data_IF_106828353112
#
_entry.id   IF_106828353112
#
_cell.length_a   1.000
_cell.length_b   1.000
_cell.length_c   1.000
_cell.angle_alpha   90.00
_cell.angle_beta   90.00
_cell.angle_gamma   90.00
#
_symmetry.space_group_name_H-M   'P 1'
#
loop_
_entity.id
_entity.type
_entity.pdbx_description
1 polymer ?
2 non-polymer ?
3 water ?
#
# COMPACT_ATOMS: atom_id res chain seq x y z
N UNK A 7 13.80 9.20 -19.27
CA UNK A 7 12.74 8.81 -18.36
C UNK A 7 11.63 7.98 -19.03
N UNK A 8 11.21 8.37 -20.24
CA UNK A 8 10.18 7.62 -20.93
C UNK A 8 10.69 6.34 -21.60
N UNK A 9 11.87 5.90 -21.14
CA UNK A 9 12.56 4.69 -21.69
C UNK A 9 11.66 3.46 -21.53
N UNK A 10 11.49 2.97 -20.30
CA UNK A 10 10.67 1.79 -20.10
C UNK A 10 9.17 2.02 -20.40
N UNK A 11 8.71 3.11 -21.00
CA UNK A 11 7.29 3.34 -21.22
C UNK A 11 6.95 3.15 -22.70
N UNK A 12 5.71 2.71 -22.94
CA UNK A 12 5.15 2.62 -24.28
C UNK A 12 4.32 3.87 -24.54
N UNK A 13 4.54 4.51 -25.69
CA UNK A 13 3.76 5.68 -26.06
C UNK A 13 2.44 5.25 -26.68
N UNK A 14 1.33 5.74 -26.13
CA UNK A 14 0.00 5.37 -26.59
C UNK A 14 -0.58 6.52 -27.39
N UNK A 15 -1.22 6.19 -28.53
CA UNK A 15 -1.83 7.28 -29.29
C UNK A 15 -3.16 7.69 -28.67
N UNK A 16 -3.47 8.99 -28.64
CA UNK A 16 -4.73 9.42 -27.99
C UNK A 16 -5.99 8.78 -28.53
N UNK A 17 -6.01 8.41 -29.81
CA UNK A 17 -7.21 7.78 -30.38
C UNK A 17 -7.49 6.42 -29.76
N UNK A 18 -6.54 5.83 -29.03
CA UNK A 18 -6.72 4.54 -28.41
C UNK A 18 -7.32 4.64 -27.01
N UNK A 19 -7.52 5.86 -26.50
CA UNK A 19 -7.88 6.10 -25.10
C UNK A 19 -9.24 6.81 -25.08
N UNK A 20 -10.15 6.30 -24.26
CA UNK A 20 -11.47 6.91 -24.03
C UNK A 20 -11.62 7.13 -22.54
N UNK A 21 -11.87 8.36 -22.13
CA UNK A 21 -12.10 8.67 -20.73
C UNK A 21 -13.60 8.60 -20.47
N UNK A 22 -13.99 7.95 -19.39
CA UNK A 22 -15.41 7.71 -19.10
C UNK A 22 -15.90 8.42 -17.85
N UNK A 23 -15.16 8.33 -16.74
CA UNK A 23 -15.64 8.90 -15.49
C UNK A 23 -14.47 9.39 -14.67
N UNK A 24 -14.65 10.53 -14.02
CA UNK A 24 -13.64 11.03 -13.09
C UNK A 24 -13.62 10.14 -11.85
N UNK A 25 -12.43 9.74 -11.43
CA UNK A 25 -12.27 8.91 -10.23
C UNK A 25 -11.31 9.50 -9.22
N UNK A 26 -10.77 10.68 -9.47
CA UNK A 26 -9.87 11.31 -8.52
C UNK A 26 -9.17 12.50 -9.14
N UNK A 27 -8.19 13.02 -8.42
CA UNK A 27 -7.43 14.17 -8.88
C UNK A 27 -5.93 13.86 -8.84
N UNK A 28 -5.22 14.43 -9.82
CA UNK A 28 -3.78 14.44 -9.81
C UNK A 28 -3.24 15.78 -9.37
N UNK A 29 -1.93 15.96 -9.53
CA UNK A 29 -1.23 17.21 -9.14
C UNK A 29 -1.77 18.39 -9.96
N UNK A 30 -2.08 18.15 -11.23
CA UNK A 30 -2.55 19.20 -12.11
C UNK A 30 -3.34 18.57 -13.25
N UNK A 31 -4.46 17.98 -12.92
CA UNK A 31 -5.29 17.24 -13.85
C UNK A 31 -6.07 16.17 -13.13
N UNK A 32 -7.12 15.69 -13.78
CA UNK A 32 -8.01 14.70 -13.19
C UNK A 32 -7.49 13.29 -13.42
N UNK A 33 -7.99 12.35 -12.62
CA UNK A 33 -7.78 10.92 -12.84
C UNK A 33 -9.11 10.32 -13.28
N UNK A 34 -9.08 9.51 -14.34
CA UNK A 34 -10.30 8.94 -14.92
C UNK A 34 -10.22 7.42 -14.98
N UNK A 35 -11.39 6.80 -14.96
CA UNK A 35 -11.54 5.45 -15.47
C UNK A 35 -11.85 5.55 -16.96
N UNK A 36 -11.27 4.67 -17.74
CA UNK A 36 -11.51 4.67 -19.16
C UNK A 36 -11.22 3.33 -19.79
N UNK A 37 -11.12 3.33 -21.11
CA UNK A 37 -10.88 2.13 -21.89
C UNK A 37 -9.70 2.36 -22.82
N UNK A 38 -8.89 1.31 -23.01
CA UNK A 38 -7.72 1.37 -23.87
C UNK A 38 -7.84 0.33 -24.98
N UNK A 39 -7.73 0.78 -26.22
CA UNK A 39 -7.52 -0.08 -27.37
C UNK A 39 -6.04 -0.04 -27.74
N UNK A 40 -5.55 -1.09 -28.38
CA UNK A 40 -4.19 -1.05 -28.92
C UNK A 40 -4.16 -1.38 -30.41
N UNK A 46 -10.27 -4.44 -26.04
CA UNK A 46 -10.24 -3.23 -25.22
C UNK A 46 -10.15 -3.58 -23.74
N UNK A 47 -9.34 -2.84 -23.00
CA UNK A 47 -9.16 -3.14 -21.58
C UNK A 47 -9.48 -1.91 -20.74
N UNK A 48 -10.07 -2.07 -19.56
CA UNK A 48 -10.28 -0.92 -18.68
C UNK A 48 -8.96 -0.43 -18.11
N UNK A 49 -8.86 0.90 -17.96
CA UNK A 49 -7.62 1.53 -17.50
C UNK A 49 -7.96 2.68 -16.56
N UNK A 50 -6.97 3.04 -15.75
CA UNK A 50 -7.01 4.30 -15.01
C UNK A 50 -6.08 5.29 -15.70
N UNK A 51 -6.48 6.56 -15.72
CA UNK A 51 -5.84 7.57 -16.56
C UNK A 51 -5.61 8.82 -15.73
N UNK A 52 -4.35 9.20 -15.54
CA UNK A 52 -3.99 10.45 -14.86
C UNK A 52 -3.54 11.47 -15.90
N UNK A 53 -4.14 12.64 -15.90
CA UNK A 53 -3.83 13.64 -16.92
C UNK A 53 -3.01 14.79 -16.34
N UNK A 54 -2.26 15.45 -17.21
CA UNK A 54 -1.57 16.70 -16.89
C UNK A 54 -2.14 17.75 -17.83
N UNK A 55 -2.94 18.66 -17.29
CA UNK A 55 -3.75 19.57 -18.08
C UNK A 55 -3.05 20.89 -18.36
N UNK A 56 -3.60 21.63 -19.31
CA UNK A 56 -2.95 22.83 -19.83
C UNK A 56 -2.64 23.81 -18.70
N UNK A 57 -1.43 24.34 -18.72
CA UNK A 57 -0.98 25.30 -17.72
C UNK A 57 -0.02 24.73 -16.71
N UNK A 58 0.25 23.43 -16.77
CA UNK A 58 1.15 22.81 -15.81
C UNK A 58 2.53 23.46 -15.86
N UNK A 59 3.20 23.47 -14.71
CA UNK A 59 4.51 24.08 -14.58
C UNK A 59 5.61 23.13 -15.06
N UNK A 60 6.82 23.68 -15.18
CA UNK A 60 7.98 22.86 -15.53
C UNK A 60 8.19 21.77 -14.49
N UNK A 61 8.12 22.11 -13.20
CA UNK A 61 8.33 21.10 -12.17
C UNK A 61 7.25 20.03 -12.23
N UNK A 62 6.00 20.43 -12.51
CA UNK A 62 4.93 19.45 -12.64
C UNK A 62 5.18 18.50 -13.80
N UNK A 63 5.66 19.03 -14.92
CA UNK A 63 5.97 18.17 -16.06
C UNK A 63 7.11 17.21 -15.73
N UNK A 64 8.16 17.70 -15.06
CA UNK A 64 9.27 16.84 -14.67
C UNK A 64 8.77 15.71 -13.76
N UNK A 65 7.97 16.06 -12.75
CA UNK A 65 7.48 15.06 -11.81
C UNK A 65 6.53 14.07 -12.48
N UNK A 66 5.71 14.56 -13.40
CA UNK A 66 4.72 13.71 -14.07
C UNK A 66 5.40 12.70 -14.97
N UNK A 67 6.26 13.16 -15.88
CA UNK A 67 6.97 12.23 -16.75
C UNK A 67 7.93 11.36 -15.95
N UNK A 68 8.60 11.94 -14.95
CA UNK A 68 9.48 11.14 -14.10
C UNK A 68 8.73 10.02 -13.40
N UNK A 69 7.49 10.30 -12.99
CA UNK A 69 6.66 9.25 -12.40
C UNK A 69 6.40 8.14 -13.41
N UNK A 70 5.96 8.50 -14.61
CA UNK A 70 5.75 7.47 -15.63
C UNK A 70 7.01 6.68 -15.87
N UNK A 71 8.16 7.36 -15.86
CA UNK A 71 9.42 6.69 -16.12
C UNK A 71 9.76 5.64 -15.09
N UNK A 72 9.58 5.95 -13.81
CA UNK A 72 9.87 4.95 -12.78
C UNK A 72 8.85 3.82 -12.84
N UNK A 73 7.58 4.14 -13.10
CA UNK A 73 6.56 3.10 -13.17
C UNK A 73 6.83 2.12 -14.32
N UNK A 74 7.29 2.64 -15.46
CA UNK A 74 7.63 1.76 -16.56
C UNK A 74 8.78 0.84 -16.22
N UNK A 75 9.70 1.29 -15.36
CA UNK A 75 10.84 0.50 -14.97
C UNK A 75 10.44 -0.72 -14.16
N UNK A 76 9.36 -0.63 -13.40
CA UNK A 76 8.98 -1.73 -12.53
C UNK A 76 8.25 -2.79 -13.33
N UNK A 77 8.60 -4.05 -13.10
CA UNK A 77 7.92 -5.18 -13.72
C UNK A 77 7.81 -6.25 -12.64
N UNK A 78 6.69 -6.24 -11.93
CA UNK A 78 6.51 -7.20 -10.85
C UNK A 78 5.03 -7.47 -10.62
N UNK A 79 4.72 -8.72 -10.30
CA UNK A 79 3.35 -9.17 -10.04
C UNK A 79 2.62 -8.33 -9.01
N UNK A 80 3.34 -7.73 -8.06
CA UNK A 80 2.71 -7.02 -6.95
C UNK A 80 2.93 -5.52 -7.02
N UNK A 81 3.22 -4.99 -8.19
CA UNK A 81 3.36 -3.56 -8.44
C UNK A 81 2.41 -3.19 -9.57
N UNK A 82 1.68 -2.08 -9.39
CA UNK A 82 0.73 -1.64 -10.43
C UNK A 82 1.43 -1.57 -11.79
N UNK A 83 0.73 -2.04 -12.82
CA UNK A 83 1.32 -2.08 -14.15
C UNK A 83 0.98 -0.83 -14.95
N UNK A 84 2.01 -0.24 -15.56
CA UNK A 84 1.83 0.88 -16.47
C UNK A 84 1.51 0.36 -17.85
N UNK A 85 0.37 0.77 -18.41
CA UNK A 85 0.07 0.43 -19.80
C UNK A 85 0.84 1.31 -20.76
N UNK A 86 0.96 2.59 -20.44
CA UNK A 86 1.79 3.47 -21.24
C UNK A 86 1.51 4.91 -20.91
N UNK A 87 2.00 5.78 -21.79
CA UNK A 87 1.99 7.21 -21.55
C UNK A 87 1.59 7.91 -22.84
N UNK A 88 0.94 9.06 -22.71
CA UNK A 88 0.77 10.01 -23.80
C UNK A 88 1.63 11.20 -23.43
N UNK A 89 2.73 11.38 -24.16
CA UNK A 89 3.60 12.53 -23.97
C UNK A 89 3.69 13.43 -25.19
N UNK A 90 3.39 12.91 -26.39
CA UNK A 90 3.53 13.65 -27.63
C UNK A 90 2.33 14.53 -27.92
N UNK A 91 1.26 14.44 -27.13
CA UNK A 91 0.05 15.21 -27.35
C UNK A 91 -0.44 15.72 -26.00
N UNK A 92 -1.30 16.74 -26.06
CA UNK A 92 -1.88 17.35 -24.88
C UNK A 92 -3.37 17.04 -24.80
N UNK A 93 -3.90 16.72 -23.60
CA UNK A 93 -3.15 16.62 -22.35
C UNK A 93 -2.30 15.36 -22.28
N UNK A 94 -1.20 15.43 -21.55
CA UNK A 94 -0.40 14.25 -21.31
C UNK A 94 -1.11 13.33 -20.33
N UNK A 95 -0.79 12.02 -20.43
CA UNK A 95 -1.51 11.03 -19.64
C UNK A 95 -0.58 9.91 -19.18
N UNK A 96 -0.85 9.41 -17.97
CA UNK A 96 -0.28 8.16 -17.48
C UNK A 96 -1.43 7.16 -17.38
N UNK A 97 -1.24 5.99 -17.96
CA UNK A 97 -2.32 5.00 -18.11
C UNK A 97 -1.89 3.70 -17.46
N UNK A 98 -2.67 3.24 -16.48
CA UNK A 98 -2.38 2.00 -15.78
C UNK A 98 -3.53 1.02 -15.91
N UNK A 99 -3.27 -0.21 -15.51
CA UNK A 99 -4.35 -1.19 -15.37
C UNK A 99 -5.39 -0.68 -14.38
N UNK A 100 -6.57 -1.30 -14.43
CA UNK A 100 -7.71 -0.92 -13.59
C UNK A 100 -8.24 -2.16 -12.89
N UNK A 101 -8.62 -1.99 -11.62
CA UNK A 101 -9.15 -3.09 -10.79
C UNK A 101 -10.55 -2.75 -10.33
N UNK A 102 -11.53 -3.57 -10.74
CA UNK A 102 -12.90 -3.34 -10.28
C UNK A 102 -13.02 -3.44 -8.75
N UNK A 103 -12.17 -4.23 -8.10
CA UNK A 103 -12.22 -4.32 -6.64
C UNK A 103 -11.66 -3.09 -5.96
N UNK A 104 -10.88 -2.27 -6.66
CA UNK A 104 -10.42 -1.01 -6.09
C UNK A 104 -9.35 -1.15 -5.02
N UNK A 105 -9.28 -0.11 -4.18
CA UNK A 105 -8.25 0.02 -3.17
C UNK A 105 -8.52 -0.91 -1.99
N UNK A 106 -7.44 -1.41 -1.41
CA UNK A 106 -7.52 -2.45 -0.39
C UNK A 106 -8.22 -1.99 0.88
N UNK A 107 -8.02 -0.73 1.31
CA UNK A 107 -8.65 -0.29 2.56
C UNK A 107 -10.18 -0.34 2.46
N UNK A 108 -10.74 0.25 1.41
CA UNK A 108 -12.18 0.25 1.22
C UNK A 108 -12.69 -1.17 0.98
N UNK A 109 -11.94 -1.96 0.20
CA UNK A 109 -12.30 -3.34 -0.10
C UNK A 109 -12.49 -4.14 1.18
N UNK A 110 -11.51 -4.08 2.10
CA UNK A 110 -11.63 -4.86 3.32
C UNK A 110 -12.79 -4.40 4.19
N UNK A 111 -13.00 -3.07 4.28
CA UNK A 111 -14.08 -2.55 5.11
C UNK A 111 -15.43 -2.96 4.57
N UNK A 112 -15.54 -3.17 3.27
CA UNK A 112 -16.79 -3.58 2.64
C UNK A 112 -16.98 -5.08 2.62
N UNK A 113 -15.98 -5.85 3.05
CA UNK A 113 -16.04 -7.31 3.03
C UNK A 113 -15.59 -7.86 4.37
N UNK A 114 -16.02 -7.21 5.44
CA UNK A 114 -15.59 -7.55 6.79
C UNK A 114 -15.88 -9.01 7.12
N UNK A 115 -14.84 -9.74 7.52
CA UNK A 115 -14.92 -11.13 7.92
C UNK A 115 -15.14 -12.13 6.82
N UNK A 116 -14.97 -11.75 5.55
CA UNK A 116 -15.33 -12.64 4.45
C UNK A 116 -14.19 -13.56 4.00
N UNK A 117 -12.97 -13.38 4.51
CA UNK A 117 -11.81 -14.11 4.01
C UNK A 117 -11.23 -15.01 5.09
N UNK A 118 -10.51 -16.03 4.64
CA UNK A 118 -9.80 -16.89 5.57
C UNK A 118 -8.50 -16.23 5.99
N UNK A 119 -7.97 -16.68 7.13
CA UNK A 119 -6.66 -16.23 7.57
C UNK A 119 -5.62 -16.43 6.47
N UNK A 120 -5.65 -17.58 5.80
CA UNK A 120 -4.67 -17.85 4.76
C UNK A 120 -4.79 -16.85 3.62
N UNK A 121 -6.01 -16.49 3.24
CA UNK A 121 -6.19 -15.47 2.21
C UNK A 121 -5.62 -14.14 2.65
N UNK A 122 -5.88 -13.73 3.89
CA UNK A 122 -5.35 -12.45 4.37
C UNK A 122 -3.82 -12.46 4.38
N UNK A 123 -3.22 -13.54 4.92
CA UNK A 123 -1.76 -13.63 4.95
C UNK A 123 -1.19 -13.66 3.54
N UNK A 124 -1.89 -14.31 2.60
CA UNK A 124 -1.43 -14.30 1.22
C UNK A 124 -1.39 -12.91 0.63
N UNK A 125 -2.36 -12.07 0.98
CA UNK A 125 -2.33 -10.69 0.48
C UNK A 125 -1.13 -9.94 1.05
N UNK A 126 -0.77 -10.22 2.30
CA UNK A 126 0.39 -9.59 2.90
C UNK A 126 1.69 -10.08 2.27
N UNK A 127 1.75 -11.37 1.91
CA UNK A 127 2.95 -11.86 1.24
C UNK A 127 3.15 -11.17 -0.09
N UNK A 128 2.07 -10.94 -0.82
CA UNK A 128 2.19 -10.25 -2.10
C UNK A 128 2.63 -8.82 -1.93
N UNK A 129 2.05 -8.11 -0.97
CA UNK A 129 2.47 -6.74 -0.70
C UNK A 129 3.96 -6.71 -0.35
N UNK A 130 4.38 -7.63 0.52
CA UNK A 130 5.78 -7.69 0.92
C UNK A 130 6.70 -7.98 -0.27
N UNK A 131 6.28 -8.86 -1.19
CA UNK A 131 7.12 -9.15 -2.36
C UNK A 131 7.26 -7.93 -3.24
N UNK A 132 6.17 -7.19 -3.44
CA UNK A 132 6.28 -5.94 -4.19
C UNK A 132 7.22 -4.96 -3.50
N UNK A 133 7.11 -4.84 -2.18
CA UNK A 133 7.97 -3.91 -1.44
C UNK A 133 9.43 -4.35 -1.47
N UNK A 134 9.69 -5.66 -1.39
CA UNK A 134 11.06 -6.13 -1.51
C UNK A 134 11.64 -5.72 -2.85
N UNK A 135 10.85 -5.84 -3.92
CA UNK A 135 11.28 -5.45 -5.24
C UNK A 135 11.59 -3.95 -5.29
N UNK A 136 10.69 -3.12 -4.78
CA UNK A 136 10.92 -1.67 -4.78
C UNK A 136 12.18 -1.32 -3.99
N UNK A 137 12.34 -1.91 -2.81
CA UNK A 137 13.51 -1.61 -1.99
C UNK A 137 14.80 -2.03 -2.69
N UNK A 138 14.76 -3.19 -3.36
CA UNK A 138 15.93 -3.68 -4.10
C UNK A 138 16.25 -2.77 -5.26
N UNK A 139 15.22 -2.22 -5.91
CA UNK A 139 15.37 -1.25 -6.98
C UNK A 139 15.74 0.14 -6.46
N UNK A 140 16.00 0.27 -5.15
CA UNK A 140 16.36 1.54 -4.52
C UNK A 140 15.26 2.58 -4.63
N UNK A 141 14.01 2.15 -4.56
CA UNK A 141 12.86 3.04 -4.55
C UNK A 141 12.23 3.00 -3.16
N UNK A 142 12.18 4.16 -2.50
CA UNK A 142 11.53 4.32 -1.21
C UNK A 142 10.12 4.84 -1.46
N UNK A 143 9.13 4.12 -0.93
CA UNK A 143 7.74 4.44 -1.26
C UNK A 143 7.28 5.72 -0.57
N UNK A 144 7.46 5.79 0.75
CA UNK A 144 7.14 6.90 1.64
C UNK A 144 5.67 6.97 2.06
N UNK A 145 4.75 6.31 1.36
CA UNK A 145 3.32 6.41 1.68
C UNK A 145 2.65 5.05 1.60
N UNK A 146 3.31 4.02 2.10
CA UNK A 146 2.73 2.69 2.06
C UNK A 146 1.60 2.60 3.08
N UNK A 147 0.43 2.19 2.61
CA UNK A 147 -0.81 2.14 3.38
C UNK A 147 -1.80 1.38 2.52
N UNK A 148 -2.81 0.79 3.17
CA UNK A 148 -3.80 0.03 2.40
C UNK A 148 -4.50 0.87 1.34
N UNK A 149 -4.66 2.18 1.58
CA UNK A 149 -5.28 3.06 0.59
C UNK A 149 -4.49 3.14 -0.71
N UNK A 150 -3.20 2.77 -0.70
CA UNK A 150 -2.36 2.80 -1.89
C UNK A 150 -2.11 1.43 -2.48
N UNK A 151 -2.94 0.43 -2.17
CA UNK A 151 -2.79 -0.91 -2.70
C UNK A 151 -4.07 -1.31 -3.41
N UNK A 152 -3.95 -1.76 -4.65
CA UNK A 152 -5.10 -2.20 -5.46
C UNK A 152 -5.22 -3.71 -5.39
N UNK A 153 -6.46 -4.20 -5.49
CA UNK A 153 -6.75 -5.64 -5.39
C UNK A 153 -7.36 -6.09 -6.71
N UNK A 154 -6.77 -7.10 -7.35
CA UNK A 154 -7.37 -7.60 -8.57
C UNK A 154 -8.38 -8.72 -8.26
N UNK A 155 -8.97 -9.27 -9.33
CA UNK A 155 -10.01 -10.28 -9.19
C UNK A 155 -9.47 -11.66 -8.83
N UNK A 156 -8.15 -11.80 -8.69
CA UNK A 156 -7.55 -13.00 -8.12
C UNK A 156 -7.08 -12.76 -6.70
N UNK A 157 -7.47 -11.62 -6.09
CA UNK A 157 -7.05 -11.22 -4.75
C UNK A 157 -5.56 -10.85 -4.67
N UNK A 158 -4.93 -10.62 -5.82
CA UNK A 158 -3.53 -10.18 -5.86
C UNK A 158 -3.46 -8.69 -5.57
N UNK A 159 -2.60 -8.32 -4.63
CA UNK A 159 -2.41 -6.93 -4.25
C UNK A 159 -1.29 -6.30 -5.06
N UNK A 160 -1.52 -5.07 -5.53
CA UNK A 160 -0.57 -4.34 -6.35
C UNK A 160 -0.25 -3.03 -5.63
N UNK A 161 1.00 -2.87 -5.21
CA UNK A 161 1.42 -1.61 -4.61
C UNK A 161 1.36 -0.50 -5.64
N UNK A 162 0.81 0.64 -5.23
CA UNK A 162 0.62 1.80 -6.08
C UNK A 162 0.96 3.03 -5.25
N UNK A 163 0.85 4.22 -5.85
CA UNK A 163 0.95 5.45 -5.08
C UNK A 163 0.04 6.47 -5.76
N UNK A 164 -1.08 6.77 -5.11
CA UNK A 164 -2.06 7.66 -5.68
C UNK A 164 -1.79 9.12 -5.34
N UNK A 165 -0.73 9.42 -4.61
CA UNK A 165 -0.51 10.78 -4.15
C UNK A 165 -1.27 11.07 -2.87
N UNK A 166 -0.76 12.00 -2.08
CA UNK A 166 -1.31 12.26 -0.75
C UNK A 166 -2.75 12.77 -0.82
N UNK A 186 1.43 11.12 6.46
CA UNK A 186 0.45 10.22 7.07
C UNK A 186 0.98 9.67 8.38
N UNK A 187 0.78 10.45 9.45
CA UNK A 187 1.50 10.22 10.72
C UNK A 187 1.39 8.76 11.16
N UNK A 188 0.15 8.24 11.15
CA UNK A 188 -0.13 6.91 11.75
C UNK A 188 0.58 5.77 11.01
N UNK A 189 1.01 6.01 9.79
CA UNK A 189 1.71 4.98 9.03
C UNK A 189 3.21 5.19 9.00
N UNK A 190 3.72 6.29 9.56
CA UNK A 190 5.09 6.69 9.29
C UNK A 190 6.00 6.39 10.47
N UNK A 191 7.22 5.92 10.15
CA UNK A 191 8.18 5.58 11.18
C UNK A 191 8.64 6.83 11.93
N UNK A 192 9.06 6.66 13.19
CA UNK A 192 9.47 7.84 13.98
C UNK A 192 10.56 8.67 13.35
N UNK A 193 11.58 8.05 12.74
CA UNK A 193 12.68 8.83 12.20
C UNK A 193 12.24 9.62 10.97
N UNK A 194 11.25 9.11 10.24
CA UNK A 194 10.77 9.84 9.08
C UNK A 194 9.97 11.06 9.52
N UNK A 195 9.18 10.91 10.58
CA UNK A 195 8.45 12.04 11.14
C UNK A 195 9.41 13.05 11.76
N UNK A 196 10.38 12.56 12.56
CA UNK A 196 11.19 13.46 13.39
C UNK A 196 12.19 14.24 12.54
N UNK A 197 12.90 13.56 11.65
CA UNK A 197 13.99 14.21 10.92
C UNK A 197 13.99 13.93 9.42
N UNK A 198 12.86 13.44 8.89
CA UNK A 198 12.64 13.32 7.45
C UNK A 198 13.51 12.23 6.84
N UNK A 199 13.85 11.21 7.61
CA UNK A 199 14.68 10.11 7.11
C UNK A 199 13.75 9.02 6.58
N UNK A 200 13.50 9.04 5.28
CA UNK A 200 12.65 8.06 4.63
C UNK A 200 13.55 7.05 3.93
N UNK A 201 13.43 5.78 4.32
CA UNK A 201 14.22 4.71 3.73
C UNK A 201 13.34 3.48 3.60
N UNK A 202 13.90 2.42 3.02
CA UNK A 202 13.14 1.17 2.98
C UNK A 202 12.84 0.66 4.38
N UNK A 203 13.61 1.08 5.40
CA UNK A 203 13.31 0.68 6.76
C UNK A 203 12.14 1.46 7.35
N UNK A 204 11.93 2.72 6.94
CA UNK A 204 10.69 3.36 7.33
C UNK A 204 9.51 2.77 6.57
N UNK A 205 9.72 2.32 5.32
CA UNK A 205 8.67 1.58 4.62
C UNK A 205 8.31 0.29 5.37
N UNK A 206 9.28 -0.35 6.03
CA UNK A 206 8.97 -1.56 6.80
C UNK A 206 8.03 -1.24 7.96
N UNK A 207 8.26 -0.11 8.64
CA UNK A 207 7.31 0.32 9.68
C UNK A 207 5.90 0.43 9.10
N UNK A 208 5.78 1.15 7.99
CA UNK A 208 4.49 1.28 7.33
C UNK A 208 3.92 -0.07 6.97
N UNK A 209 4.75 -1.01 6.51
CA UNK A 209 4.24 -2.34 6.18
C UNK A 209 3.63 -3.01 7.40
N UNK A 210 4.25 -2.83 8.57
CA UNK A 210 3.65 -3.37 9.78
C UNK A 210 2.26 -2.80 10.03
N UNK A 211 2.08 -1.50 9.82
CA UNK A 211 0.75 -0.90 9.92
C UNK A 211 -0.19 -1.52 8.89
N UNK A 212 0.27 -1.73 7.66
CA UNK A 212 -0.56 -2.38 6.64
C UNK A 212 -0.96 -3.78 7.09
N UNK A 213 -0.05 -4.52 7.72
CA UNK A 213 -0.41 -5.84 8.23
C UNK A 213 -1.57 -5.73 9.22
N UNK A 214 -1.50 -4.76 10.11
CA UNK A 214 -2.57 -4.54 11.06
C UNK A 214 -3.87 -4.14 10.34
N UNK A 215 -3.79 -3.25 9.35
CA UNK A 215 -4.98 -2.91 8.56
C UNK A 215 -5.61 -4.14 7.94
N UNK A 216 -4.80 -5.01 7.34
CA UNK A 216 -5.36 -6.18 6.66
C UNK A 216 -6.02 -7.10 7.67
N UNK A 217 -5.35 -7.38 8.78
CA UNK A 217 -5.87 -8.36 9.72
C UNK A 217 -7.10 -7.87 10.49
N UNK A 218 -7.32 -6.55 10.53
CA UNK A 218 -8.50 -5.96 11.15
C UNK A 218 -9.59 -5.61 10.14
N UNK A 219 -9.43 -5.97 8.87
CA UNK A 219 -10.38 -5.58 7.82
C UNK A 219 -10.53 -4.07 7.71
N UNK A 220 -9.42 -3.36 7.77
CA UNK A 220 -9.46 -1.94 7.50
C UNK A 220 -9.80 -1.05 8.67
N UNK A 221 -9.52 -1.47 9.89
CA UNK A 221 -9.73 -0.58 11.01
C UNK A 221 -8.74 0.57 10.98
N UNK A 222 -9.15 1.69 11.56
CA UNK A 222 -8.32 2.88 11.59
C UNK A 222 -7.20 2.67 12.61
N UNK A 223 -5.94 2.73 12.20
CA UNK A 223 -4.85 2.56 13.17
C UNK A 223 -4.97 3.57 14.29
N UNK A 224 -4.90 3.08 15.53
CA UNK A 224 -4.95 3.89 16.74
C UNK A 224 -6.32 4.51 16.99
N UNK A 225 -7.34 4.12 16.23
CA UNK A 225 -8.74 4.54 16.45
C UNK A 225 -8.78 6.07 16.52
N UNK A 226 -9.39 6.65 17.55
CA UNK A 226 -9.65 8.07 17.58
C UNK A 226 -8.50 8.90 18.14
N UNK A 227 -7.35 8.29 18.48
CA UNK A 227 -6.22 9.08 18.95
C UNK A 227 -5.84 10.11 17.91
N UNK A 228 -5.52 11.33 18.36
CA UNK A 228 -5.04 12.33 17.42
C UNK A 228 -3.61 12.01 17.00
N UNK A 229 -3.15 12.72 15.96
CA UNK A 229 -1.78 12.54 15.50
C UNK A 229 -0.75 12.75 16.61
N UNK A 230 -0.93 13.81 17.41
CA UNK A 230 -0.01 14.06 18.52
C UNK A 230 -0.09 12.94 19.55
N UNK A 231 -1.29 12.45 19.86
CA UNK A 231 -1.42 11.35 20.81
C UNK A 231 -0.77 10.08 20.28
N UNK A 232 -0.87 9.82 18.97
CA UNK A 232 -0.23 8.65 18.39
C UNK A 232 1.29 8.72 18.58
N UNK A 233 1.88 9.87 18.22
CA UNK A 233 3.32 10.00 18.36
C UNK A 233 3.76 9.89 19.81
N UNK A 234 2.98 10.46 20.74
CA UNK A 234 3.32 10.36 22.16
C UNK A 234 3.25 8.92 22.63
N UNK A 235 2.22 8.18 22.20
CA UNK A 235 2.11 6.79 22.58
C UNK A 235 3.28 5.98 22.05
N UNK A 236 3.66 6.21 20.79
CA UNK A 236 4.77 5.48 20.20
C UNK A 236 6.07 5.78 20.95
N UNK A 237 6.29 7.05 21.26
CA UNK A 237 7.51 7.43 21.98
C UNK A 237 7.53 6.85 23.39
N UNK A 238 6.35 6.71 24.02
CA UNK A 238 6.23 6.11 25.35
C UNK A 238 6.38 4.59 25.32
N UNK A 239 6.43 3.96 24.14
CA UNK A 239 6.63 2.54 24.03
C UNK A 239 5.39 1.73 23.70
N UNK A 240 4.21 2.35 23.69
CA UNK A 240 2.99 1.63 23.35
C UNK A 240 2.99 1.27 21.87
N UNK A 241 2.32 0.16 21.56
CA UNK A 241 2.17 -0.30 20.18
C UNK A 241 0.74 -0.80 20.01
N UNK A 242 0.29 -0.86 18.76
CA UNK A 242 -1.05 -1.33 18.48
C UNK A 242 -1.25 -2.74 19.06
N UNK A 243 -2.40 -3.02 19.64
CA UNK A 243 -2.67 -4.35 20.20
C UNK A 243 -3.00 -5.34 19.08
N UNK A 244 -3.05 -6.61 19.46
CA UNK A 244 -3.34 -7.66 18.48
C UNK A 244 -4.72 -7.45 17.88
N UNK A 245 -4.88 -7.63 16.57
CA UNK A 245 -6.22 -7.78 15.99
C UNK A 245 -6.90 -9.03 16.55
N UNK A 246 -8.22 -9.07 16.39
CA UNK A 246 -8.96 -10.26 16.78
C UNK A 246 -8.63 -11.41 15.83
N UNK A 247 -8.50 -12.61 16.41
CA UNK A 247 -8.31 -13.85 15.66
C UNK A 247 -7.07 -13.82 14.77
N UNK A 248 -6.00 -13.20 15.26
CA UNK A 248 -4.79 -12.99 14.51
C UNK A 248 -3.76 -14.06 14.87
N UNK A 249 -3.16 -14.70 13.87
CA UNK A 249 -2.08 -15.64 14.16
C UNK A 249 -0.97 -14.99 14.98
N UNK A 250 -0.49 -15.73 15.97
CA UNK A 250 0.60 -15.24 16.81
C UNK A 250 1.81 -14.84 15.97
N UNK A 251 2.14 -15.64 14.95
CA UNK A 251 3.33 -15.32 14.16
C UNK A 251 3.18 -14.01 13.42
N UNK A 252 1.94 -13.71 12.98
CA UNK A 252 1.70 -12.48 12.24
C UNK A 252 1.79 -11.27 13.15
N UNK A 253 1.25 -11.36 14.36
CA UNK A 253 1.40 -10.24 15.30
C UNK A 253 2.86 -10.04 15.70
N UNK A 254 3.59 -11.13 15.96
CA UNK A 254 5.01 -10.99 16.26
C UNK A 254 5.75 -10.28 15.14
N UNK A 255 5.42 -10.62 13.89
CA UNK A 255 6.10 -9.99 12.76
C UNK A 255 5.78 -8.51 12.68
N UNK A 256 4.51 -8.14 12.83
CA UNK A 256 4.19 -6.71 12.74
C UNK A 256 4.85 -5.93 13.88
N UNK A 257 4.92 -6.53 15.07
CA UNK A 257 5.58 -5.85 16.19
C UNK A 257 7.05 -5.60 15.89
N UNK A 258 7.72 -6.53 15.21
CA UNK A 258 9.11 -6.31 14.87
C UNK A 258 9.30 -5.24 13.82
N UNK A 259 8.28 -4.96 13.00
CA UNK A 259 8.33 -3.84 12.07
C UNK A 259 8.30 -2.51 12.80
N UNK A 260 7.80 -2.48 14.03
CA UNK A 260 7.64 -1.24 14.79
C UNK A 260 8.73 -1.04 15.84
N UNK A 261 9.92 -1.55 15.60
CA UNK A 261 11.01 -1.25 16.52
C UNK A 261 11.45 0.20 16.34
N UNK A 262 11.67 0.88 17.46
CA UNK A 262 12.11 2.27 17.40
C UNK A 262 13.43 2.38 16.66
N UNK A 263 14.36 1.46 16.93
CA UNK A 263 15.68 1.51 16.31
C UNK A 263 15.58 0.94 14.90
N UNK A 264 15.79 1.81 13.91
CA UNK A 264 15.59 1.46 12.52
C UNK A 264 16.38 0.22 12.11
N UNK A 265 17.62 0.10 12.60
CA UNK A 265 18.49 -0.99 12.19
C UNK A 265 17.99 -2.34 12.67
N UNK A 266 17.11 -2.38 13.66
CA UNK A 266 16.67 -3.68 14.22
C UNK A 266 15.46 -4.24 13.47
N UNK A 267 14.83 -3.43 12.62
CA UNK A 267 13.65 -3.91 11.93
C UNK A 267 14.05 -4.94 10.89
N UNK A 268 13.18 -5.90 10.56
CA UNK A 268 13.48 -6.83 9.47
C UNK A 268 13.61 -6.06 8.17
N UNK A 269 14.40 -6.61 7.24
CA UNK A 269 14.37 -6.10 5.89
C UNK A 269 13.21 -6.77 5.15
N UNK A 270 12.82 -6.21 4.00
CA UNK A 270 11.71 -6.84 3.27
C UNK A 270 12.02 -8.28 2.88
N UNK A 271 13.29 -8.60 2.61
CA UNK A 271 13.62 -9.99 2.30
C UNK A 271 13.28 -10.91 3.46
N UNK A 272 13.49 -10.44 4.69
CA UNK A 272 13.16 -11.26 5.86
C UNK A 272 11.65 -11.44 5.95
N UNK A 273 10.91 -10.38 5.71
CA UNK A 273 9.45 -10.42 5.80
C UNK A 273 8.88 -11.39 4.77
N UNK A 274 9.34 -11.28 3.53
CA UNK A 274 8.87 -12.18 2.46
C UNK A 274 9.18 -13.63 2.82
N UNK A 275 10.40 -13.89 3.30
CA UNK A 275 10.79 -15.26 3.64
C UNK A 275 9.88 -15.84 4.72
N UNK A 276 9.65 -15.07 5.79
CA UNK A 276 8.80 -15.53 6.89
C UNK A 276 7.38 -15.79 6.41
N UNK A 277 6.80 -14.85 5.66
CA UNK A 277 5.42 -15.02 5.21
C UNK A 277 5.30 -16.21 4.28
N UNK A 278 6.29 -16.41 3.41
CA UNK A 278 6.27 -17.57 2.52
C UNK A 278 6.30 -18.88 3.31
N UNK A 279 7.16 -18.95 4.33
CA UNK A 279 7.26 -20.17 5.13
C UNK A 279 5.99 -20.41 5.92
N UNK A 280 5.37 -19.35 6.45
CA UNK A 280 4.13 -19.54 7.19
C UNK A 280 3.03 -20.07 6.28
N UNK A 281 2.91 -19.52 5.07
CA UNK A 281 1.90 -19.98 4.14
C UNK A 281 2.15 -21.42 3.70
N UNK A 282 3.42 -21.79 3.51
CA UNK A 282 3.73 -23.12 3.02
C UNK A 282 3.59 -24.18 4.09
N UNK A 283 3.57 -23.79 5.36
CA UNK A 283 3.29 -24.68 6.49
C UNK A 283 2.12 -24.08 7.25
N UNK A 284 0.91 -24.14 6.66
CA UNK A 284 -0.19 -23.30 7.14
C UNK A 284 -0.69 -23.63 8.53
N UNK A 285 -0.38 -24.81 9.08
CA UNK A 285 -0.69 -25.05 10.48
C UNK A 285 -0.02 -24.04 11.39
N UNK A 286 1.08 -23.42 10.93
CA UNK A 286 1.76 -22.41 11.73
C UNK A 286 0.88 -21.21 12.01
N UNK A 287 -0.15 -20.98 11.21
CA UNK A 287 -1.03 -19.84 11.39
C UNK A 287 -2.20 -20.13 12.30
N UNK A 288 -2.35 -21.38 12.77
CA UNK A 288 -3.50 -21.72 13.62
C UNK A 288 -3.32 -21.29 15.06
N UNK A 289 -2.08 -21.03 15.49
CA UNK A 289 -1.84 -20.54 16.85
C UNK A 289 -2.13 -19.05 16.87
N UNK A 290 -3.10 -18.63 17.67
CA UNK A 290 -3.55 -17.24 17.67
C UNK A 290 -3.02 -16.49 18.88
N UNK A 291 -2.70 -15.22 18.67
CA UNK A 291 -2.34 -14.33 19.77
C UNK A 291 -3.58 -14.01 20.59
N UNK A 292 -3.39 -13.88 21.90
CA UNK A 292 -4.46 -13.48 22.79
C UNK A 292 -4.97 -12.11 22.39
N UNK A 293 -6.29 -11.95 22.41
CA UNK A 293 -6.91 -10.66 22.14
C UNK A 293 -7.34 -10.03 23.46
N UNK A 294 -7.02 -8.76 23.65
CA UNK A 294 -7.38 -8.06 24.88
C UNK A 294 -8.77 -7.46 24.73
N UNK A 295 -9.80 -8.00 25.40
CA UNK A 295 -11.14 -7.47 25.21
C UNK A 295 -11.28 -6.10 25.85
N UNK A 296 -12.04 -5.24 25.18
CA UNK A 296 -12.33 -3.91 25.76
C UNK A 296 -13.57 -4.00 26.65
N UNK A 297 -14.49 -4.90 26.30
CA UNK A 297 -15.75 -5.01 27.00
C UNK A 297 -15.85 -6.38 27.65
N UNK A 298 -16.36 -6.39 28.88
CA UNK A 298 -16.70 -7.62 29.59
C UNK A 298 -18.20 -7.85 29.47
N UNK A 299 -18.57 -9.10 29.21
CA UNK A 299 -19.96 -9.53 29.28
C UNK A 299 -20.02 -10.73 30.21
N UNK A 300 -20.77 -10.60 31.30
CA UNK A 300 -20.98 -11.69 32.25
C UNK A 300 -22.27 -12.42 31.89
N UNK A 301 -22.18 -13.72 31.64
CA UNK A 301 -23.36 -14.53 31.35
C UNK A 301 -23.21 -15.88 32.04
N UNK A 302 -24.32 -16.60 32.26
CA UNK A 302 -24.23 -17.97 32.78
C UNK A 302 -24.18 -18.99 31.65
#
# INVERSE_FOLDING_TARGET
>A
GDPNQAVLKFTTEIHPSCVTRQKVIGAGEFGEVYKGMLKTSSGKKEVPVAIKTLKAGYTEKQRVDFLGEAGIMGQFSHHNIIRLEGVISKYKPMMIITEYMENGALDKFLREKDGEFSVLQLVGMLRGIAAGMKYLANMNYVHRDLAARNILVNSNLVCKVSDFGLSRVLEDDPEATYTTSGGKIPIRWTAPEAISYRKFTSASDVWSFGIVMWEVMTYGERPYWELSNHEVMKAINDGFRLPTPMDCPSAIYQLMMQCWQQERARRPKFADIVSILDKLIRAPDSLKTLADFDPRVSIRLPSTSG
#
